data_IF_228518186015
#
_entry.id   IF_228518186015
#
_cell.length_a   1.000
_cell.length_b   1.000
_cell.length_c   1.000
_cell.angle_alpha   90.00
_cell.angle_beta   90.00
_cell.angle_gamma   90.00
#
_symmetry.space_group_name_H-M   'P 1'
#
loop_
_entity.id
_entity.type
_entity.pdbx_description
1 polymer ?
#
# COMPACT_ATOMS: atom_id res chain seq x y z
N UNK A 1 -16.60 12.73 -4.92
CA UNK A 1 -17.82 11.87 -4.50
C UNK A 1 -17.05 10.87 -3.66
N UNK A 2 -16.14 10.47 -3.71
CA UNK A 2 -15.60 9.05 -3.08
C UNK A 2 -15.62 9.32 -1.27
N UNK A 3 -15.14 10.23 -1.10
CA UNK A 3 -14.45 10.54 -0.07
C UNK A 3 -16.11 10.73 1.11
N UNK A 4 -17.10 11.56 0.34
CA UNK A 4 -18.62 11.64 1.22
C UNK A 4 -18.89 10.06 1.16
N UNK A 5 -19.02 9.19 0.56
CA UNK A 5 -19.22 7.88 0.35
C UNK A 5 -18.87 7.13 1.48
N UNK A 6 -17.57 6.80 1.52
CA UNK A 6 -16.64 6.45 2.70
C UNK A 6 -17.02 6.55 4.36
N UNK A 7 -16.95 8.35 4.32
CA UNK A 7 -17.43 8.78 5.47
C UNK A 7 -18.33 8.36 6.18
N UNK A 8 -19.68 8.21 5.56
CA UNK A 8 -20.79 7.60 5.51
C UNK A 8 -20.86 6.03 5.97
N UNK A 9 -20.17 5.24 5.20
CA UNK A 9 -20.39 3.71 5.53
C UNK A 9 -19.33 3.58 6.60
N UNK A 10 -18.64 4.56 7.60
CA UNK A 10 -18.04 3.89 8.90
C UNK A 10 -19.05 4.52 9.74
N UNK A 11 -19.68 5.49 9.81
CA UNK A 11 -20.42 6.25 10.74
C UNK A 11 -22.10 5.36 11.23
N UNK A 12 -22.22 4.56 10.25
CA UNK A 12 -23.31 3.98 10.22
C UNK A 12 -22.96 2.72 11.34
N UNK A 13 -22.08 1.51 11.03
CA UNK A 13 -21.97 0.92 12.31
C UNK A 13 -21.55 1.54 13.87
N UNK A 14 -20.91 3.13 14.01
CA UNK A 14 -20.56 3.06 14.87
C UNK A 14 -21.93 3.95 15.55
N UNK A 15 -22.99 4.06 14.99
CA UNK A 15 -24.47 4.32 15.63
C UNK A 15 -25.54 3.23 15.82
N UNK A 16 -24.59 2.06 15.22
CA UNK A 16 -25.39 0.78 15.82
C UNK A 16 -24.49 0.31 16.89
N UNK A 17 -24.01 0.42 17.29
CA UNK A 17 -22.43 0.59 18.35
C UNK A 17 -22.97 1.10 19.89
N UNK A 18 -23.35 2.49 19.27
CA UNK A 18 -24.06 3.38 20.21
C UNK A 18 -25.75 3.09 20.64
N UNK A 19 -26.13 3.02 19.77
CA UNK A 19 -27.61 2.23 20.05
C UNK A 19 -27.52 1.05 21.11
N UNK A 20 -26.77 -0.20 20.82
CA UNK A 20 -26.84 -1.43 21.84
C UNK A 20 -26.64 -0.48 22.76
N UNK A 21 -25.62 0.03 23.26
CA UNK A 21 -25.28 0.40 24.67
C UNK A 21 -26.36 1.66 25.54
N UNK A 22 -26.70 2.54 24.16
CA UNK A 22 -27.91 3.53 24.50
C UNK A 22 -29.06 2.25 25.17
N UNK A 23 -29.73 1.28 24.64
CA UNK A 23 -30.73 -0.14 24.49
C UNK A 23 -30.82 -0.16 26.16
N UNK A 24 -29.07 -0.50 26.63
CA UNK A 24 -28.63 -1.36 27.41
C UNK A 24 -29.00 -0.38 28.79
N UNK A 25 -28.25 1.02 28.82
CA UNK A 25 -28.52 1.90 29.84
C UNK A 25 -29.97 2.12 29.85
N UNK A 26 -30.98 2.39 28.86
CA UNK A 26 -32.41 2.21 29.27
C UNK A 26 -32.83 1.56 30.26
N UNK A 27 -32.36 0.24 29.92
CA UNK A 27 -33.17 -1.16 30.86
C UNK A 27 -32.36 -1.45 32.14
N UNK A 28 -31.55 -0.68 32.42
CA UNK A 28 -30.82 -0.29 33.60
C UNK A 28 -31.83 0.81 34.40
N UNK A 29 -31.77 1.69 33.81
CA UNK A 29 -32.53 2.81 34.16
C UNK A 29 -34.05 2.70 34.86
N UNK A 30 -34.43 2.08 33.45
CA UNK A 30 -36.10 1.03 33.59
C UNK A 30 -35.78 0.39 35.21
N UNK A 31 -35.05 -0.80 35.33
CA UNK A 31 -34.95 -1.55 36.20
C UNK A 31 -34.70 -0.84 37.83
N UNK A 32 -34.36 0.05 37.73
CA UNK A 32 -34.13 1.10 39.31
C UNK A 32 -32.61 0.96 39.42
N UNK A 33 -31.68 -0.06 38.85
CA UNK A 33 -30.73 -0.22 38.43
C UNK A 33 -29.62 0.70 38.41
N UNK A 34 -30.25 1.60 37.72
CA UNK A 34 -29.27 3.14 37.57
C UNK A 34 -30.42 4.35 37.58
N UNK A 35 -29.22 5.28 38.56
CA UNK A 35 -30.26 6.50 38.96
C UNK A 35 -30.19 7.55 38.02
N UNK A 36 -30.92 8.44 37.44
CA UNK A 36 -30.94 9.52 36.08
C UNK A 36 -29.53 10.64 36.54
N UNK A 37 -30.07 10.76 37.64
CA UNK A 37 -29.56 12.03 38.43
C UNK A 37 -28.03 12.64 38.87
N UNK A 38 -27.42 11.33 38.59
CA UNK A 38 -25.81 11.76 38.59
C UNK A 38 -24.75 11.69 37.47
N UNK A 39 -24.02 12.92 37.32
CA UNK A 39 -23.18 13.08 36.06
C UNK A 39 -22.58 11.67 35.55
N UNK A 40 -23.21 11.65 34.30
CA UNK A 40 -22.60 10.28 33.69
C UNK A 40 -23.02 10.91 32.58
N UNK A 41 -21.63 11.06 31.64
CA UNK A 41 -21.84 10.89 30.31
C UNK A 41 -22.40 10.09 29.22
N UNK A 42 -24.02 10.78 28.65
CA UNK A 42 -24.54 10.22 27.94
C UNK A 42 -23.79 9.78 26.37
N UNK A 43 -24.05 8.81 25.71
CA UNK A 43 -23.86 8.41 24.74
C UNK A 43 -23.91 9.45 23.53
N UNK A 44 -25.37 10.32 23.83
CA UNK A 44 -25.30 11.62 22.90
C UNK A 44 -24.19 12.85 23.35
N UNK A 45 -23.63 12.63 24.33
CA UNK A 45 -22.72 13.40 25.18
C UNK A 45 -21.21 13.02 24.23
N UNK A 46 -21.32 12.38 23.52
CA UNK A 46 -19.46 11.61 22.70
C UNK A 46 -19.50 12.63 21.53
N UNK A 47 -19.11 13.65 21.10
CA UNK A 47 -18.47 13.60 20.39
C UNK A 47 -17.34 13.18 19.60
N UNK A 48 -17.72 12.29 18.75
CA UNK A 48 -16.66 11.57 18.15
C UNK A 48 -15.84 12.07 17.00
N UNK A 49 -14.99 12.78 16.97
CA UNK A 49 -14.36 13.38 16.38
C UNK A 49 -13.08 12.45 15.73
N UNK A 50 -13.34 11.87 14.38
CA UNK A 50 -12.53 10.74 13.97
C UNK A 50 -11.77 11.96 13.15
N UNK A 51 -10.64 11.92 13.20
CA UNK A 51 -9.13 12.37 12.64
C UNK A 51 -9.59 12.08 11.56
N UNK A 52 -9.60 12.84 10.41
CA UNK A 52 -9.71 12.62 9.02
C UNK A 52 -8.54 12.11 8.72
N UNK A 53 -7.08 11.66 9.10
CA UNK A 53 -6.37 10.98 8.56
C UNK A 53 -6.35 9.62 8.23
N UNK A 54 -6.57 9.55 7.32
CA UNK A 54 -7.05 8.29 6.52
C UNK A 54 -5.54 6.98 6.87
N UNK A 55 -5.89 6.29 7.88
CA UNK A 55 -4.69 5.26 8.22
C UNK A 55 -4.69 4.08 7.28
N UNK A 56 -6.07 4.17 6.17
CA UNK A 56 -5.43 2.94 4.99
C UNK A 56 -6.62 3.81 4.09
N UNK A 57 -6.17 3.43 2.48
CA UNK A 57 -7.17 3.29 1.54
C UNK A 57 -7.44 2.78 1.08
N UNK A 58 -8.54 1.80 1.28
CA UNK A 58 -8.92 0.30 0.66
C UNK A 58 -9.65 -0.07 -0.82
N UNK A 59 -8.97 -0.16 -1.54
CA UNK A 59 -10.07 0.14 -2.96
C UNK A 59 -9.93 -1.35 -3.53
N UNK A 60 -11.11 -1.87 -3.02
CA UNK A 60 -12.05 -3.30 -4.30
C UNK A 60 -11.83 -3.35 -5.26
N UNK A 61 -10.75 -3.64 -5.98
CA UNK A 61 -10.57 -4.25 -7.22
C UNK A 61 -11.53 -5.60 -7.23
N UNK A 62 -11.87 -6.34 -8.43
CA UNK A 62 -12.07 -7.46 -8.75
C UNK A 62 -11.28 -8.52 -8.34
N UNK A 63 -12.07 -9.66 -7.62
CA UNK A 63 -11.41 -10.31 -6.93
C UNK A 63 -10.21 -10.90 -7.67
N UNK A 64 -9.21 -11.24 -7.63
CA UNK A 64 -8.05 -11.68 -8.42
C UNK A 64 -8.67 -13.28 -8.85
N UNK A 65 -8.52 -13.67 -10.29
CA UNK A 65 -8.61 -15.25 -10.38
C UNK A 65 -8.30 -16.23 -9.60
N UNK A 66 -6.82 -15.88 -9.28
CA UNK A 66 -6.10 -16.94 -8.35
C UNK A 66 -6.21 -16.66 -7.05
N UNK A 67 -6.93 -17.65 -6.04
CA UNK A 67 -6.76 -17.36 -4.95
C UNK A 67 -5.22 -16.75 -4.41
N UNK A 68 -4.99 -15.82 -3.10
CA UNK A 68 -3.97 -15.35 -2.97
C UNK A 68 -3.35 -16.17 -1.69
N UNK A 69 -2.81 -16.85 -1.65
CA UNK A 69 -1.62 -17.78 -0.84
C UNK A 69 -0.35 -16.92 -0.01
N UNK A 70 -0.68 -16.93 0.90
CA UNK A 70 0.57 -16.29 1.81
C UNK A 70 1.99 -16.38 1.61
N UNK A 71 2.68 -15.90 0.28
CA UNK A 71 3.73 -16.17 0.10
C UNK A 71 5.04 -16.12 1.46
N UNK A 72 5.34 -17.06 1.77
CA UNK A 72 6.69 -17.14 3.29
C UNK A 72 6.90 -16.14 2.97
N UNK A 73 7.54 -15.29 3.96
CA UNK A 73 8.64 -13.90 3.76
C UNK A 73 10.14 -14.21 3.35
N UNK A 74 10.95 -15.74 3.60
CA UNK A 74 11.54 -16.36 3.05
C UNK A 74 11.89 -16.42 1.44
N UNK A 75 10.58 -16.81 0.97
CA UNK A 75 10.39 -16.73 -0.23
C UNK A 75 10.01 -15.52 -1.29
N UNK A 76 9.58 -14.52 -0.76
CA UNK A 76 9.75 -12.70 -0.82
C UNK A 76 11.04 -12.27 -0.95
N UNK A 77 11.85 -12.34 -0.10
CA UNK A 77 13.33 -11.66 0.00
C UNK A 77 14.07 -12.54 -0.84
N UNK A 78 14.34 -14.08 -1.38
CA UNK A 78 14.58 -14.55 -2.76
C UNK A 78 14.47 -13.84 -3.52
N UNK A 79 13.18 -13.85 -3.87
CA UNK A 79 12.66 -13.22 -5.00
C UNK A 79 13.01 -12.18 -5.65
N UNK A 80 13.11 -11.05 -4.61
CA UNK A 80 13.32 -9.74 -4.78
C UNK A 80 14.96 -9.72 -5.05
N UNK A 81 15.49 -10.27 -4.52
CA UNK A 81 16.67 -10.56 -4.72
C UNK A 81 17.26 -11.01 -6.31
N UNK A 82 17.03 -12.11 -6.34
CA UNK A 82 16.58 -12.57 -7.71
C UNK A 82 16.36 -11.46 -9.05
N UNK A 83 15.33 -10.98 -8.28
CA UNK A 83 14.54 -9.90 -9.44
C UNK A 83 15.56 -8.97 -9.60
N UNK A 84 16.18 -8.17 -8.52
CA UNK A 84 17.37 -6.60 -8.75
C UNK A 84 18.31 -7.50 -9.95
N UNK A 85 18.89 -8.62 -9.82
CA UNK A 85 19.88 -9.20 -10.53
C UNK A 85 19.73 -8.90 -11.78
N UNK A 86 18.23 -9.77 -11.99
CA UNK A 86 17.71 -9.85 -13.27
C UNK A 86 17.81 -8.18 -13.82
N UNK A 87 17.36 -7.20 -13.29
CA UNK A 87 16.85 -5.62 -13.81
C UNK A 87 18.50 -4.84 -13.97
N UNK A 88 19.27 -5.23 -13.34
CA UNK A 88 20.85 -4.97 -13.23
C UNK A 88 21.27 -5.32 -14.52
N UNK A 89 21.09 -6.69 -14.70
CA UNK A 89 21.18 -7.11 -16.13
C UNK A 89 20.66 -6.34 -17.69
N UNK A 90 19.42 -6.44 -17.43
CA UNK A 90 18.23 -5.75 -18.25
C UNK A 90 18.68 -4.46 -18.64
N UNK A 91 18.74 -4.00 -17.75
CA UNK A 91 19.43 -2.27 -17.81
C UNK A 91 20.60 -2.35 -18.37
N UNK A 92 21.26 -3.09 -17.82
CA UNK A 92 23.22 -3.03 -18.77
C UNK A 92 22.74 -3.48 -20.56
N UNK A 93 21.65 -4.50 -20.82
CA UNK A 93 21.74 -5.15 -21.84
C UNK A 93 21.20 -3.58 -23.06
N UNK A 94 20.67 -3.05 -22.46
CA UNK A 94 19.74 -1.70 -22.85
C UNK A 94 20.72 -0.57 -23.17
N UNK A 95 21.88 -0.64 -22.52
CA UNK A 95 22.93 0.17 -22.76
C UNK A 95 22.94 1.20 -21.60
N UNK A 96 22.17 0.77 -20.49
CA UNK A 96 22.36 1.76 -19.24
C UNK A 96 23.20 1.42 -18.39
N UNK A 97 23.52 2.35 -17.42
CA UNK A 97 24.71 1.84 -16.74
C UNK A 97 24.13 1.54 -15.13
N UNK A 98 23.24 0.46 -14.72
CA UNK A 98 22.60 0.51 -13.19
C UNK A 98 23.76 0.59 -12.39
N UNK A 99 22.54 1.21 -11.29
CA UNK A 99 23.57 1.58 -9.95
C UNK A 99 22.84 0.69 -8.63
N UNK A 100 23.46 -0.43 -8.11
CA UNK A 100 22.20 -1.03 -6.84
C UNK A 100 22.37 0.05 -5.70
N UNK A 101 21.78 0.77 -4.54
CA UNK A 101 22.01 1.66 -4.05
C UNK A 101 21.77 0.64 -2.44
N UNK A 102 23.31 1.06 -1.59
CA UNK A 102 23.53 -0.10 -0.53
C UNK A 102 21.90 0.56 0.31
N UNK A 103 21.86 -0.63 1.35
CA UNK A 103 20.69 -0.96 2.24
C UNK A 103 20.69 0.46 2.98
N UNK A 104 21.54 1.00 3.81
CA UNK A 104 21.57 1.83 4.56
C UNK A 104 20.81 3.57 3.84
N UNK A 105 21.62 3.38 2.42
CA UNK A 105 20.97 4.70 1.47
C UNK A 105 19.20 4.21 1.00
N UNK A 106 19.14 3.17 1.07
CA UNK A 106 17.46 2.73 0.20
C UNK A 106 16.45 2.87 1.50
N UNK A 107 17.13 2.88 2.98
CA UNK A 107 16.06 3.74 3.92
C UNK A 107 15.88 5.33 3.63
N UNK A 108 16.29 6.27 3.30
CA UNK A 108 16.55 7.59 3.00
C UNK A 108 16.11 7.31 1.92
N UNK A 109 16.40 7.25 0.69
CA UNK A 109 16.08 7.56 -0.82
C UNK A 109 14.92 6.47 -1.14
N UNK A 110 14.43 5.41 -0.63
CA UNK A 110 12.94 4.63 -0.77
C UNK A 110 13.12 4.47 -2.51
N UNK A 111 14.29 3.46 -2.97
CA UNK A 111 14.84 2.91 -4.21
C UNK A 111 15.71 2.67 -4.70
N UNK A 112 15.49 1.00 -5.11
CA UNK A 112 16.32 -0.20 -5.08
C UNK A 112 17.69 0.23 -6.10
N UNK A 113 17.04 0.40 -7.22
CA UNK A 113 18.41 0.57 -8.59
C UNK A 113 18.24 2.67 -9.26
N UNK A 114 19.49 3.12 -9.14
CA UNK A 114 19.58 4.19 -10.06
C UNK A 114 20.08 3.55 -11.43
N UNK A 115 19.56 4.23 -12.53
CA UNK A 115 20.06 4.25 -13.65
C UNK A 115 20.47 5.07 -14.57
N UNK A 116 21.43 5.01 -15.55
CA UNK A 116 21.90 6.57 -16.48
C UNK A 116 22.05 5.76 -17.80
N UNK A 117 21.36 6.51 -18.50
CA UNK A 117 21.94 6.70 -19.67
C UNK A 117 22.98 7.73 -20.41
N UNK A 118 24.10 7.42 -20.54
CA UNK A 118 25.30 8.36 -20.93
C UNK A 118 24.85 9.05 -22.29
N UNK A 119 24.79 8.29 -22.81
CA UNK A 119 24.33 9.39 -24.24
C UNK A 119 23.32 9.83 -24.19
N UNK A 120 22.12 9.31 -23.81
CA UNK A 120 20.52 10.53 -23.81
C UNK A 120 20.52 11.37 -22.38
N UNK A 121 21.55 11.40 -21.25
CA UNK A 121 21.23 11.76 -20.15
C UNK A 121 19.83 11.57 -18.99
N UNK A 122 19.48 10.14 -19.61
CA UNK A 122 17.99 9.84 -19.06
C UNK A 122 18.65 9.09 -17.82
N UNK A 123 17.88 9.64 -16.42
CA UNK A 123 17.91 9.26 -15.38
C UNK A 123 16.50 8.50 -14.96
N UNK A 124 16.93 7.15 -14.59
CA UNK A 124 15.97 5.98 -13.78
C UNK A 124 16.10 5.50 -12.69
N UNK A 125 15.25 6.24 -11.53
CA UNK A 125 14.74 5.66 -9.99
C UNK A 125 14.01 4.99 -10.24
N UNK A 126 14.15 3.43 -10.26
CA UNK A 126 14.10 1.91 -9.85
C UNK A 126 13.50 1.40 -8.77
N UNK A 127 12.17 1.10 -8.53
CA UNK A 127 11.78 0.06 -7.48
C UNK A 127 11.30 -1.16 -8.12
N UNK A 128 12.04 -2.30 -7.47
CA UNK A 128 12.14 -3.90 -7.96
C UNK A 128 11.17 -4.43 -7.21
N UNK A 129 10.08 -5.08 -7.77
CA UNK A 129 9.31 -5.96 -7.05
C UNK A 129 9.48 -7.69 -7.73
N UNK A 130 9.74 -8.64 -6.95
CA UNK A 130 9.98 -10.27 -7.34
C UNK A 130 8.86 -10.72 -6.98
N UNK A 131 8.08 -11.60 -7.87
CA UNK A 131 7.32 -12.35 -7.76
C UNK A 131 8.07 -14.30 -8.18
N UNK A 132 8.01 -15.36 -7.07
CA UNK A 132 8.32 -16.63 -7.78
C UNK A 132 7.30 -17.15 -8.56
N UNK A 133 6.03 -17.05 -8.72
CA UNK A 133 4.92 -17.66 -9.61
C UNK A 133 4.45 -16.39 -10.54
N UNK A 134 3.58 -17.15 -11.23
CA UNK A 134 3.24 -15.85 -12.77
C UNK A 134 2.44 -14.63 -12.28
N UNK A 135 2.04 -14.49 -10.77
CA UNK A 135 1.20 -13.40 -10.18
C UNK A 135 2.13 -12.11 -10.53
N UNK A 136 1.56 -11.13 -10.82
CA UNK A 136 1.85 -9.85 -10.62
C UNK A 136 1.34 -8.61 -10.25
N UNK A 137 2.25 -8.07 -9.10
CA UNK A 137 1.27 -7.33 -7.99
C UNK A 137 2.38 -6.35 -8.09
N UNK A 138 2.13 -5.14 -7.37
CA UNK A 138 2.51 -3.80 -7.45
C UNK A 138 2.27 -3.57 -5.77
N UNK A 139 3.22 -3.18 -5.02
CA UNK A 139 2.99 -2.83 -3.65
C UNK A 139 4.11 -1.63 -3.17
N UNK A 140 3.47 -0.12 -3.28
CA UNK A 140 4.53 0.78 -3.21
C UNK A 140 3.96 0.99 -1.24
N UNK A 141 5.46 1.26 -0.18
CA UNK A 141 5.56 1.80 1.06
C UNK A 141 4.94 3.36 0.97
N UNK A 142 4.40 3.93 2.00
CA UNK A 142 4.15 5.18 1.95
C UNK A 142 5.33 5.93 1.41
N UNK A 143 6.60 5.55 2.10
CA UNK A 143 7.89 6.64 1.43
C UNK A 143 8.26 6.27 -0.24
N UNK A 144 8.40 5.06 -0.63
CA UNK A 144 8.12 4.85 -1.61
C UNK A 144 7.06 5.65 -2.69
N UNK A 145 6.04 5.35 -1.99
CA UNK A 145 4.62 6.38 -3.25
C UNK A 145 5.06 7.89 -2.91
N UNK A 146 5.97 8.22 -1.99
CA UNK A 146 6.08 9.72 -1.87
C UNK A 146 6.96 9.90 -3.14
N UNK A 147 8.33 8.98 -2.89
CA UNK A 147 9.08 9.60 -3.80
C UNK A 147 8.73 9.11 -5.28
N UNK A 148 8.08 8.27 -5.67
CA UNK A 148 7.20 7.95 -6.66
C UNK A 148 6.38 9.23 -7.52
N UNK A 149 5.81 10.27 -6.51
CA UNK A 149 4.74 11.18 -6.93
C UNK A 149 5.46 12.11 -6.76
N UNK A 150 6.64 12.46 -6.56
CA UNK A 150 8.05 13.96 -6.58
C UNK A 150 8.39 13.67 -7.79
N UNK A 151 9.29 12.19 -8.35
CA UNK A 151 10.13 11.73 -9.37
C UNK A 151 9.27 11.34 -10.69
N UNK A 152 7.97 11.07 -10.60
CA UNK A 152 7.69 10.82 -11.88
C UNK A 152 7.74 9.78 -12.81
N UNK A 153 8.29 10.88 -13.70
CA UNK A 153 9.09 10.46 -15.44
C UNK A 153 10.24 10.16 -15.29
N UNK A 154 10.97 10.16 -13.97
CA UNK A 154 11.91 9.27 -13.80
C UNK A 154 11.69 8.36 -12.91
N UNK A 155 10.41 7.96 -11.98
CA UNK A 155 10.28 6.66 -11.48
C UNK A 155 9.75 5.77 -12.34
N UNK A 156 10.14 4.44 -11.70
CA UNK A 156 10.17 3.73 -12.43
C UNK A 156 9.42 2.17 -11.39
N UNK A 157 8.65 1.66 -11.97
CA UNK A 157 8.12 0.53 -11.12
C UNK A 157 8.45 -0.62 -11.75
N UNK A 158 9.18 -1.65 -11.25
CA UNK A 158 9.97 -2.71 -11.83
C UNK A 158 9.45 -4.23 -11.34
N UNK A 159 8.57 -5.02 -11.90
CA UNK A 159 7.90 -5.94 -12.12
C UNK A 159 8.42 -7.03 -12.47
N UNK A 160 9.28 -7.95 -11.47
CA UNK A 160 9.77 -9.48 -12.36
C UNK A 160 9.13 -10.36 -11.99
N UNK A 161 8.48 -11.62 -12.85
CA UNK A 161 7.40 -12.23 -12.14
C UNK A 161 8.18 -13.72 -12.92
N UNK A 162 7.96 -14.92 -12.48
CA UNK A 162 7.82 -16.49 -12.86
C UNK A 162 9.29 -16.77 -13.16
N UNK A 163 9.88 -16.15 -11.43
CA UNK A 163 11.13 -16.17 -11.36
C UNK A 163 11.82 -17.75 -11.24
N UNK A 164 10.97 -18.66 -10.67
CA UNK A 164 11.87 -20.18 -10.88
C UNK A 164 11.54 -20.56 -11.91
N UNK A 165 10.72 -20.31 -12.97
CA UNK A 165 10.66 -20.93 -14.45
C UNK A 165 11.18 -19.89 -15.44
N UNK A 166 10.70 -18.98 -15.97
CA UNK A 166 11.48 -18.18 -16.78
C UNK A 166 10.79 -16.80 -16.55
N UNK A 167 11.64 -16.00 -15.87
CA UNK A 167 11.77 -14.48 -15.97
C UNK A 167 11.19 -13.60 -16.77
N UNK A 168 10.14 -13.17 -16.51
CA UNK A 168 9.96 -11.69 -17.15
C UNK A 168 9.89 -10.77 -16.36
N UNK A 169 9.68 -9.80 -17.32
CA UNK A 169 9.82 -8.08 -16.79
C UNK A 169 8.64 -7.34 -16.79
N UNK A 170 8.02 -6.70 -16.53
CA UNK A 170 6.83 -5.50 -16.36
C UNK A 170 7.21 -4.15 -16.11
N UNK A 171 7.27 -2.97 -16.94
CA UNK A 171 7.99 -2.08 -16.54
C UNK A 171 7.14 -0.73 -16.66
N UNK A 172 6.72 -0.09 -15.67
CA UNK A 172 5.62 1.50 -15.44
C UNK A 172 6.44 2.58 -14.95
N UNK A 173 6.56 3.11 -15.56
CA UNK A 173 6.88 4.72 -15.90
C UNK A 173 6.07 5.42 -15.09
N UNK A 174 6.40 5.73 -14.10
CA UNK A 174 5.24 6.43 -13.17
C UNK A 174 3.80 6.18 -13.47
N UNK A 175 3.81 4.73 -12.06
CA UNK A 175 3.04 3.57 -11.82
C UNK A 175 1.87 4.42 -11.34
N UNK A 176 1.33 5.35 -10.96
CA UNK A 176 0.14 6.12 -10.63
C UNK A 176 -0.43 6.66 -12.07
N UNK A 177 0.04 6.90 -12.87
CA UNK A 177 -0.56 7.19 -13.97
C UNK A 177 -0.60 5.48 -15.52
N UNK A 178 0.17 5.18 -15.21
CA UNK A 178 0.55 3.57 -16.13
C UNK A 178 -0.50 2.65 -15.65
N UNK A 179 -0.35 2.72 -14.46
CA UNK A 179 -0.91 1.15 -13.72
C UNK A 179 -2.10 1.53 -13.58
N UNK A 180 -2.94 1.86 -14.45
CA UNK A 180 -4.53 2.11 -14.47
C UNK A 180 -5.86 0.38 -14.81
#
# INVERSE_FOLDING_TARGET
MVKAHALNSVKEPYGRLLSLLREYLFSLIRLGLRNKQVDWILPTDLEVRIKENPVAILHFVKKPLIPYEEIPEDGRSKAEEEAIKYVLEIETKEGRTPQLISQQEQKVKHYDIYSINFATGEERIIEVKGHMGPEVYGELTDDEANVARRDRKRYWLYIVYNIQNKPALLRFQDPFSTMN
#
